data_IF_013781651001
#
_entry.id   IF_013781651001
#
_cell.length_a   1.000
_cell.length_b   1.000
_cell.length_c   1.000
_cell.angle_alpha   90.00
_cell.angle_beta   90.00
_cell.angle_gamma   90.00
#
_symmetry.space_group_name_H-M   'P 1'
#
loop_
_entity.id
_entity.type
_entity.pdbx_description
1 polymer ?
#
# COMPACT_ATOMS: atom_id res chain seq x y z
N UNK A 1 19.81 64.14 -4.38
CA UNK A 1 19.65 62.81 -4.93
C UNK A 1 19.98 61.16 -4.56
N UNK A 2 21.18 61.51 -4.25
CA UNK A 2 22.00 60.70 -3.67
C UNK A 2 21.55 59.85 -2.27
N UNK A 3 20.95 60.48 -1.80
CA UNK A 3 20.46 60.30 -0.28
C UNK A 3 19.07 59.46 -0.23
N UNK A 4 18.60 60.13 -1.46
CA UNK A 4 17.12 59.48 -1.76
C UNK A 4 17.15 57.66 -2.18
N UNK A 5 18.00 57.67 -3.18
CA UNK A 5 18.38 56.08 -3.68
C UNK A 5 18.63 55.33 -2.99
N UNK A 6 19.43 55.49 -1.28
CA UNK A 6 19.65 55.13 -0.61
C UNK A 6 18.73 53.93 0.28
N UNK A 7 17.81 55.14 0.53
CA UNK A 7 16.59 54.75 1.25
C UNK A 7 15.97 53.55 0.96
N UNK A 8 15.56 53.98 -0.69
CA UNK A 8 14.72 52.89 -1.61
C UNK A 8 15.13 51.68 -1.53
N UNK A 9 16.76 51.31 -1.55
CA UNK A 9 17.49 49.66 -2.07
C UNK A 9 17.15 49.57 -0.39
N UNK A 10 17.16 50.43 0.40
CA UNK A 10 17.38 49.44 2.14
C UNK A 10 15.59 48.79 2.12
N UNK A 11 15.02 49.72 1.61
CA UNK A 11 13.37 49.09 1.95
C UNK A 11 13.04 48.08 1.34
N UNK A 12 14.19 47.96 -0.09
CA UNK A 12 13.48 47.22 -0.80
C UNK A 12 13.71 45.59 -0.40
N UNK A 13 15.30 46.01 0.57
CA UNK A 13 16.47 44.77 0.72
C UNK A 13 15.32 44.14 2.24
N UNK A 14 14.59 45.33 2.38
CA UNK A 14 13.71 45.04 4.31
C UNK A 14 12.54 44.37 3.62
N UNK A 15 11.50 44.48 2.25
CA UNK A 15 10.80 43.48 1.69
C UNK A 15 10.82 42.32 0.89
N UNK A 16 12.38 42.53 0.31
CA UNK A 16 12.62 40.85 0.42
C UNK A 16 11.96 39.97 1.40
N UNK A 17 11.04 39.67 1.34
CA UNK A 17 9.97 38.23 2.14
C UNK A 17 11.30 37.46 2.20
N UNK A 18 11.92 36.84 3.05
CA UNK A 18 12.19 35.37 2.72
C UNK A 18 11.31 34.53 1.96
N UNK A 19 11.74 34.08 0.86
CA UNK A 19 11.22 33.13 -0.46
C UNK A 19 11.29 31.92 0.91
N UNK A 20 10.29 31.79 2.29
CA UNK A 20 9.94 30.74 2.53
C UNK A 20 9.38 29.91 1.80
N UNK A 21 10.15 28.95 1.65
CA UNK A 21 10.12 27.74 0.96
C UNK A 21 8.38 26.89 1.43
N UNK A 22 7.76 27.48 2.49
CA UNK A 22 6.63 26.96 2.86
C UNK A 22 6.63 25.76 3.20
N UNK A 23 5.75 24.73 2.75
CA UNK A 23 5.47 23.58 3.42
C UNK A 23 6.17 22.47 3.30
N UNK A 24 7.32 22.47 1.86
CA UNK A 24 8.67 22.04 1.59
C UNK A 24 9.55 21.60 2.95
N UNK A 25 9.40 23.04 3.88
CA UNK A 25 10.50 23.07 4.93
C UNK A 25 10.28 21.70 5.93
N UNK A 26 8.72 21.44 5.73
CA UNK A 26 8.17 20.66 7.04
C UNK A 26 7.71 19.43 6.23
N UNK A 27 8.56 19.42 4.73
CA UNK A 27 8.84 17.61 4.50
C UNK A 27 10.04 17.11 4.53
N UNK A 28 9.80 15.99 4.77
CA UNK A 28 10.98 14.93 5.38
C UNK A 28 12.10 14.90 4.38
N UNK A 29 11.67 16.22 2.52
CA UNK A 29 13.23 16.07 1.78
C UNK A 29 13.37 17.51 2.15
N UNK A 30 12.81 18.11 2.65
CA UNK A 30 13.33 19.58 2.48
C UNK A 30 13.71 19.98 3.92
N UNK A 31 13.26 19.16 5.36
CA UNK A 31 13.69 19.39 6.27
C UNK A 31 15.37 19.86 6.45
N UNK A 32 15.82 20.47 7.59
CA UNK A 32 17.27 20.97 7.90
C UNK A 32 17.95 20.31 9.00
N UNK A 33 17.69 18.98 9.25
CA UNK A 33 18.16 17.87 9.96
C UNK A 33 18.28 16.95 9.92
N UNK A 34 17.36 16.57 8.65
CA UNK A 34 17.22 15.42 8.01
C UNK A 34 16.63 15.31 6.73
N UNK A 35 16.39 16.53 6.09
CA UNK A 35 16.32 16.00 4.33
C UNK A 35 17.38 15.87 3.72
N UNK A 36 17.25 16.05 2.44
CA UNK A 36 18.14 15.45 1.28
C UNK A 36 19.38 15.72 1.57
N UNK A 37 20.21 15.07 1.42
CA UNK A 37 22.17 15.60 1.30
C UNK A 37 22.73 15.03 0.33
N UNK A 38 23.21 15.67 -0.67
CA UNK A 38 23.90 15.14 -1.22
C UNK A 38 25.42 16.04 -1.36
N UNK A 39 26.33 16.53 -0.31
CA UNK A 39 27.36 17.17 -0.26
C UNK A 39 28.53 16.13 -0.25
N UNK A 40 27.89 14.93 0.52
CA UNK A 40 29.08 13.65 0.39
C UNK A 40 29.40 13.13 -1.00
N UNK A 41 28.32 13.00 -1.86
CA UNK A 41 28.69 12.68 -3.19
C UNK A 41 28.89 13.57 -4.24
N UNK A 42 28.98 14.86 -3.78
CA UNK A 42 28.96 16.08 -4.93
C UNK A 42 29.51 17.01 -4.39
N UNK A 43 31.07 17.61 -4.14
CA UNK A 43 31.76 18.19 -3.50
C UNK A 43 31.23 19.85 -3.29
N UNK A 44 30.86 20.36 -4.36
CA UNK A 44 30.14 21.69 -4.76
C UNK A 44 28.41 21.84 -4.31
N UNK A 45 28.18 20.76 -3.68
CA UNK A 45 27.06 20.94 -2.63
C UNK A 45 26.93 20.95 -1.00
N UNK A 46 28.47 20.66 -1.24
CA UNK A 46 28.58 21.73 0.39
C UNK A 46 28.45 22.90 0.56
N UNK A 47 28.17 23.46 -0.37
CA UNK A 47 27.72 25.31 0.01
C UNK A 47 26.37 25.32 0.34
N UNK A 48 25.58 24.44 -0.08
CA UNK A 48 23.93 24.42 -0.05
C UNK A 48 23.69 23.66 1.30
N UNK A 49 22.79 23.78 2.62
CA UNK A 49 21.90 23.61 3.89
C UNK A 49 21.69 21.93 3.18
N UNK A 50 21.59 20.99 3.66
CA UNK A 50 20.67 20.35 3.93
C UNK A 50 18.99 20.41 3.55
N UNK A 51 18.13 19.39 3.14
CA UNK A 51 17.32 19.63 2.69
C UNK A 51 17.13 20.86 1.56
N UNK A 52 18.55 21.80 1.01
CA UNK A 52 17.97 22.86 0.04
C UNK A 52 17.45 21.90 -1.38
N UNK A 53 16.86 22.80 -1.88
CA UNK A 53 16.40 22.02 -3.26
C UNK A 53 17.45 21.90 -4.60
N UNK A 54 18.66 22.56 -4.14
CA UNK A 54 19.77 21.62 -4.95
C UNK A 54 20.08 20.40 -5.17
N UNK A 55 19.90 19.79 -4.05
CA UNK A 55 19.82 18.44 -3.47
C UNK A 55 19.18 17.52 -4.55
N UNK A 56 17.74 18.19 -5.00
CA UNK A 56 16.86 17.28 -5.58
C UNK A 56 17.17 17.37 -7.06
N UNK A 57 17.65 19.22 -7.37
CA UNK A 57 17.32 19.95 -8.63
C UNK A 57 18.66 20.51 -8.97
N UNK A 58 19.05 20.01 -10.53
CA UNK A 58 20.20 20.45 -11.16
C UNK A 58 19.84 21.96 -11.86
N UNK A 59 19.66 23.18 -10.78
CA UNK A 59 19.44 24.59 -10.96
C UNK A 59 19.69 25.20 -12.42
N UNK A 60 20.68 24.17 -13.06
CA UNK A 60 21.01 24.80 -14.15
C UNK A 60 21.29 23.02 -15.16
N UNK A 61 19.93 23.33 -16.40
CA UNK A 61 19.92 22.37 -17.25
C UNK A 61 21.24 22.16 -17.86
N UNK A 62 22.05 22.97 -18.41
CA UNK A 62 23.72 22.21 -18.31
C UNK A 62 24.38 24.20 -17.56
N UNK A 63 25.48 23.19 -16.90
CA UNK A 63 26.82 23.54 -16.58
C UNK A 63 28.22 24.09 -17.35
N UNK A 64 28.19 24.57 -17.81
CA UNK A 64 29.19 25.53 -18.52
C UNK A 64 29.00 24.68 -20.50
N UNK A 65 27.60 24.12 -20.78
CA UNK A 65 27.41 23.37 -21.30
C UNK A 65 26.92 22.28 -21.63
N UNK A 66 27.42 21.80 -20.70
CA UNK A 66 27.24 20.13 -20.50
C UNK A 66 26.19 20.39 -18.56
N UNK A 67 25.33 18.99 -19.30
CA UNK A 67 24.37 18.04 -18.33
C UNK A 67 25.80 17.85 -16.97
N UNK A 68 25.46 17.98 -15.68
CA UNK A 68 25.85 17.96 -14.54
C UNK A 68 25.56 16.41 -14.55
N UNK A 69 26.46 15.30 -13.81
CA UNK A 69 26.29 13.87 -13.54
C UNK A 69 25.30 13.98 -12.16
N UNK A 70 24.59 12.55 -12.70
CA UNK A 70 24.16 11.87 -13.83
C UNK A 70 24.08 12.25 -15.23
N UNK A 71 24.43 12.65 -16.38
CA UNK A 71 23.89 12.92 -17.93
C UNK A 71 23.05 11.97 -18.21
N UNK A 72 22.19 12.73 -18.64
CA UNK A 72 20.54 11.92 -20.00
C UNK A 72 21.15 11.94 -21.14
N UNK A 73 21.62 13.06 -21.66
CA UNK A 73 22.65 13.27 -22.58
C UNK A 73 21.30 14.05 -23.75
N UNK A 74 20.42 14.36 -22.51
CA UNK A 74 19.68 15.99 -23.48
C UNK A 74 19.10 16.80 -22.42
N UNK A 75 18.72 18.01 -22.23
CA UNK A 75 18.04 18.52 -20.99
C UNK A 75 17.31 17.98 -20.58
N UNK A 76 16.77 17.90 -19.05
CA UNK A 76 16.11 17.18 -18.50
C UNK A 76 14.98 17.87 -18.59
N UNK A 77 13.64 17.28 -18.95
CA UNK A 77 12.30 18.06 -18.81
C UNK A 77 11.82 18.68 -17.28
N UNK A 78 12.38 18.00 -16.20
CA UNK A 78 12.34 18.28 -14.90
C UNK A 78 14.17 18.27 -14.51
N UNK A 79 14.06 19.60 -14.17
CA UNK A 79 15.63 20.20 -13.52
C UNK A 79 16.29 18.83 -12.42
N UNK A 80 15.75 17.77 -12.31
CA UNK A 80 16.48 17.11 -11.06
C UNK A 80 17.53 15.52 -11.94
N UNK A 81 18.87 15.31 -10.84
CA UNK A 81 20.05 15.52 -11.10
C UNK A 81 19.99 13.76 -11.78
N UNK A 82 19.05 13.49 -12.30
CA UNK A 82 19.30 11.56 -12.76
C UNK A 82 17.97 11.61 -13.57
N UNK A 83 17.95 10.66 -14.35
CA UNK A 83 16.31 10.25 -15.34
C UNK A 83 15.47 10.25 -14.41
N UNK A 84 14.69 10.91 -14.67
CA UNK A 84 13.33 10.82 -13.56
C UNK A 84 12.19 9.52 -13.61
N UNK A 85 11.90 9.08 -14.79
CA UNK A 85 11.42 7.63 -15.03
C UNK A 85 12.16 7.34 -16.56
N UNK A 86 12.07 5.56 -16.33
CA UNK A 86 12.76 4.89 -17.42
C UNK A 86 11.40 3.88 -17.82
N UNK A 87 10.85 4.72 -19.09
CA UNK A 87 9.52 3.96 -19.44
C UNK A 87 9.99 2.94 -20.21
N UNK A 88 11.17 2.75 -20.79
CA UNK A 88 11.68 1.31 -21.65
C UNK A 88 11.02 0.25 -20.63
N UNK A 89 11.35 0.18 -19.41
CA UNK A 89 11.14 -0.71 -18.28
C UNK A 89 9.82 -1.00 -18.09
N UNK A 90 8.96 -1.60 -18.69
CA UNK A 90 7.85 -2.09 -18.15
C UNK A 90 7.19 -2.87 -17.15
N UNK A 91 8.28 -4.06 -17.07
CA UNK A 91 8.28 -4.42 -15.71
C UNK A 91 9.52 -5.12 -14.76
N UNK A 92 9.80 -5.33 -13.70
CA UNK A 92 10.84 -5.42 -12.96
C UNK A 92 11.54 -6.92 -13.41
N UNK A 93 12.64 -6.72 -12.34
CA UNK A 93 13.50 -6.17 -11.45
C UNK A 93 14.18 -5.05 -12.23
N UNK A 94 13.63 -3.84 -11.56
CA UNK A 94 14.05 -1.85 -11.32
C UNK A 94 15.39 -2.31 -10.95
N UNK A 95 16.37 -0.97 -11.55
CA UNK A 95 17.33 -0.70 -11.33
C UNK A 95 17.11 0.76 -10.44
N UNK A 96 18.63 1.09 -9.70
CA UNK A 96 18.74 2.26 -9.24
C UNK A 96 18.50 3.15 -10.47
N UNK A 97 19.10 3.01 -11.55
CA UNK A 97 18.80 4.19 -12.64
C UNK A 97 17.10 4.02 -13.66
N UNK A 98 16.49 3.32 -13.15
CA UNK A 98 15.32 3.26 -13.66
C UNK A 98 14.44 4.44 -12.76
N UNK A 99 14.50 4.73 -11.67
CA UNK A 99 13.68 5.81 -11.00
C UNK A 99 14.36 6.79 -10.40
N UNK A 100 14.20 8.17 -10.31
CA UNK A 100 14.95 8.79 -9.62
C UNK A 100 14.89 8.68 -8.23
N UNK A 101 13.29 7.98 -8.18
CA UNK A 101 13.82 8.07 -6.41
C UNK A 101 14.92 7.18 -5.43
N UNK A 102 14.74 5.88 -6.42
CA UNK A 102 16.21 5.05 -6.17
C UNK A 102 17.49 5.32 -5.92
N UNK A 103 17.78 6.84 -6.49
CA UNK A 103 19.21 7.05 -5.95
C UNK A 103 19.62 7.86 -4.80
N UNK A 104 18.20 6.98 -3.65
CA UNK A 104 18.33 8.10 -2.71
C UNK A 104 17.54 6.61 -1.54
N UNK A 105 16.61 6.01 -2.51
CA UNK A 105 15.15 5.15 -1.64
C UNK A 105 15.73 3.32 -2.12
N UNK A 106 17.28 2.96 -2.11
CA UNK A 106 17.97 1.94 -2.33
C UNK A 106 19.08 1.56 -1.01
N UNK A 107 19.07 0.39 -0.57
CA UNK A 107 19.49 -0.22 0.50
C UNK A 107 21.25 0.16 0.27
N UNK A 108 21.36 0.59 -1.32
CA UNK A 108 23.07 0.33 -1.36
C UNK A 108 23.01 1.91 -2.37
N UNK A 109 21.67 2.73 -1.95
CA UNK A 109 21.82 4.17 -2.82
C UNK A 109 22.94 4.59 -3.27
N UNK A 110 23.32 5.51 -4.70
CA UNK A 110 24.18 6.02 -5.21
C UNK A 110 24.46 7.41 -4.55
N UNK A 111 23.67 8.36 -3.99
CA UNK A 111 23.21 9.01 -3.83
C UNK A 111 23.20 9.51 -2.35
N UNK A 112 22.66 9.16 -1.76
CA UNK A 112 21.85 8.86 -0.44
C UNK A 112 21.23 7.95 -0.02
N UNK A 113 21.75 7.10 0.94
CA UNK A 113 21.06 5.85 1.90
C UNK A 113 19.86 6.27 2.62
N UNK A 114 18.63 6.08 2.43
CA UNK A 114 16.92 5.79 2.76
C UNK A 114 16.49 4.56 2.82
N UNK A 115 16.79 4.51 5.22
CA UNK A 115 16.14 2.89 4.92
C UNK A 115 14.61 3.17 4.65
N UNK A 116 13.96 2.32 4.45
CA UNK A 116 12.30 2.35 4.03
C UNK A 116 12.08 1.05 4.01
N UNK A 117 11.29 0.59 5.43
CA UNK A 117 10.59 -0.69 5.56
C UNK A 117 9.31 -0.48 4.86
N UNK A 118 8.99 -2.27 4.47
CA UNK A 118 7.37 -1.91 4.39
C UNK A 118 6.32 -1.91 5.79
N UNK A 119 4.94 -1.87 5.66
CA UNK A 119 4.38 -1.42 6.37
C UNK A 119 4.12 -2.58 6.92
N UNK A 120 4.04 -3.67 7.43
CA UNK A 120 4.12 -4.99 8.25
C UNK A 120 5.36 -4.22 9.20
N UNK A 121 6.55 -4.08 8.84
CA UNK A 121 7.93 -3.67 9.94
C UNK A 121 7.81 -1.81 10.21
N UNK A 122 6.70 -1.20 9.09
CA UNK A 122 6.87 0.18 9.81
C UNK A 122 5.50 0.10 11.14
N UNK A 123 4.74 -0.26 10.50
CA UNK A 123 3.67 0.07 11.19
C UNK A 123 2.62 -1.51 12.32
N UNK A 124 3.31 -2.76 11.44
CA UNK A 124 2.92 -3.86 11.50
C UNK A 124 3.58 -4.55 12.99
N UNK A 125 4.82 -3.96 13.49
CA UNK A 125 5.71 -4.13 14.38
C UNK A 125 6.27 -5.77 14.30
N UNK A 126 6.61 -5.77 13.21
CA UNK A 126 7.83 -6.95 12.45
C UNK A 126 9.09 -6.19 12.21
N UNK A 127 10.18 -7.08 13.13
CA UNK A 127 11.52 -6.69 13.52
C UNK A 127 12.55 -7.00 12.86
N UNK A 128 12.22 -7.95 11.93
CA UNK A 128 12.88 -8.75 10.75
C UNK A 128 12.48 -8.38 9.23
N UNK A 129 13.36 -9.21 8.31
CA UNK A 129 13.07 -9.32 7.21
C UNK A 129 13.12 -8.10 6.13
N UNK A 130 13.34 -9.06 4.76
CA UNK A 130 12.83 -7.52 3.88
C UNK A 130 11.71 -7.28 3.13
N UNK A 131 11.19 -6.02 2.85
CA UNK A 131 12.13 -5.03 2.05
C UNK A 131 12.82 -4.32 3.07
N UNK A 132 13.82 -3.76 2.76
CA UNK A 132 14.82 -2.57 3.69
C UNK A 132 14.94 -1.18 3.00
N UNK A 133 14.58 -1.41 1.35
CA UNK A 133 14.07 0.03 0.96
C UNK A 133 12.59 0.00 -0.25
N UNK A 134 12.46 1.08 -0.85
CA UNK A 134 11.40 1.11 -1.93
C UNK A 134 12.15 0.61 -2.67
N UNK A 135 12.93 0.66 -3.31
CA UNK A 135 13.54 -0.12 -4.58
C UNK A 135 13.91 -1.68 -4.27
N UNK A 136 14.15 -2.28 -2.87
CA UNK A 136 13.61 -3.82 -2.48
C UNK A 136 12.36 -4.08 -2.93
N UNK A 137 11.46 -3.43 -2.02
CA UNK A 137 10.40 -3.52 -2.11
C UNK A 137 9.44 -3.75 -3.82
N UNK A 138 9.50 -2.60 -4.72
CA UNK A 138 9.63 -3.08 -6.03
C UNK A 138 10.37 -4.35 -6.88
N UNK A 139 11.23 -4.96 -6.06
CA UNK A 139 11.61 -6.57 -6.63
C UNK A 139 11.28 -7.32 -5.93
N UNK A 140 10.24 -7.27 -4.71
CA UNK A 140 10.40 -8.38 -4.38
C UNK A 140 8.26 -9.60 -5.81
N UNK A 141 9.02 -10.39 -4.93
CA UNK A 141 7.39 -11.23 -5.74
C UNK A 141 6.43 -10.64 -6.57
N UNK A 142 5.68 -9.93 -5.48
CA UNK A 142 4.71 -9.09 -6.11
C UNK A 142 4.97 -7.15 -5.88
N UNK A 143 4.63 -6.14 -6.73
CA UNK A 143 4.60 -4.85 -6.55
C UNK A 143 3.70 -4.11 -7.26
N UNK A 144 3.58 -3.31 -7.21
CA UNK A 144 2.56 -1.93 -7.86
C UNK A 144 3.71 -1.58 -9.12
N UNK A 145 3.48 -2.42 -10.32
CA UNK A 145 4.14 -2.08 -11.51
C UNK A 145 4.70 -0.58 -11.84
N UNK A 146 5.33 -0.02 -11.80
CA UNK A 146 5.64 1.39 -11.85
C UNK A 146 5.11 1.86 -13.19
N UNK A 147 5.05 1.40 -14.65
CA UNK A 147 4.70 1.16 -15.82
C UNK A 147 3.24 1.77 -16.17
N UNK A 148 2.96 0.61 -14.92
CA UNK A 148 1.38 0.65 -14.89
C UNK A 148 0.62 1.82 -14.51
N UNK A 149 1.60 2.08 -12.83
CA UNK A 149 1.10 3.09 -12.57
C UNK A 149 1.38 4.37 -13.13
N UNK A 150 2.39 4.62 -14.34
CA UNK A 150 2.77 5.49 -14.71
C UNK A 150 1.60 5.86 -16.20
N UNK A 151 1.52 4.87 -16.67
CA UNK A 151 0.22 4.78 -17.75
C UNK A 151 -1.13 5.29 -17.52
N UNK A 152 -1.65 4.79 -15.94
CA UNK A 152 -2.68 5.01 -15.55
C UNK A 152 -3.07 6.65 -14.79
N UNK A 153 -2.03 7.01 -14.39
CA UNK A 153 -2.08 8.22 -13.39
C UNK A 153 -1.88 9.23 -14.65
N UNK A 154 -1.00 8.97 -16.08
CA UNK A 154 -1.11 9.87 -16.97
C UNK A 154 -2.33 9.87 -17.79
N UNK A 155 -3.49 8.60 -17.39
CA UNK A 155 -4.53 8.82 -18.74
C UNK A 155 -5.77 9.37 -17.38
N UNK A 156 -5.49 9.41 -16.55
CA UNK A 156 -6.72 9.58 -15.04
C UNK A 156 -6.62 11.10 -14.99
N UNK A 157 -5.32 11.30 -14.33
CA UNK A 157 -4.87 13.09 -13.74
C UNK A 157 -4.27 13.73 -14.70
N UNK A 158 -5.09 14.84 -14.37
CA UNK A 158 -4.97 16.11 -15.56
C UNK A 158 -3.22 16.81 -14.95
N UNK A 159 -3.26 16.73 -14.22
CA UNK A 159 -2.02 17.45 -13.16
C UNK A 159 -0.52 16.58 -13.98
N UNK A 160 -0.29 15.05 -14.05
CA UNK A 160 0.27 14.08 -14.08
C UNK A 160 0.74 13.82 -15.92
N UNK A 161 1.94 14.40 -16.30
CA UNK A 161 2.07 14.40 -17.41
C UNK A 161 3.44 13.38 -18.21
N UNK A 162 3.62 13.29 -19.47
CA UNK A 162 4.80 11.90 -19.98
C UNK A 162 5.95 11.97 -19.56
N UNK A 163 6.32 12.82 -18.80
CA UNK A 163 7.45 12.89 -17.76
C UNK A 163 7.71 13.11 -16.48
N UNK A 164 6.44 13.02 -15.47
CA UNK A 164 5.97 12.51 -14.25
C UNK A 164 6.66 11.19 -14.05
N UNK A 165 7.11 11.33 -12.52
CA UNK A 165 7.67 9.76 -12.67
C UNK A 165 6.31 8.97 -11.49
N UNK A 166 6.36 7.65 -11.49
CA UNK A 166 5.15 7.08 -10.87
C UNK A 166 4.93 7.03 -10.04
N UNK A 167 6.38 7.33 -9.01
CA UNK A 167 5.60 7.03 -7.95
C UNK A 167 4.97 8.30 -6.82
N UNK A 168 5.39 9.76 -7.89
CA UNK A 168 4.29 10.84 -7.32
C UNK A 168 2.79 10.94 -7.93
N UNK A 169 2.22 9.57 -8.41
CA UNK A 169 1.32 9.45 -8.15
C UNK A 169 0.46 9.35 -7.38
N UNK A 170 0.84 8.68 -5.65
CA UNK A 170 0.58 8.50 -4.76
C UNK A 170 1.28 9.55 -3.68
N UNK A 171 2.70 9.93 -3.79
CA UNK A 171 3.65 10.60 -2.97
C UNK A 171 3.94 12.71 -3.76
N UNK A 172 3.66 12.99 -2.69
CA UNK A 172 4.34 14.83 -3.39
C UNK A 172 5.51 14.88 -2.85
N UNK A 173 6.95 14.75 -2.91
CA UNK A 173 8.06 15.01 -2.17
C UNK A 173 8.44 15.94 -1.81
N UNK A 174 7.63 17.23 -2.34
CA UNK A 174 7.69 18.14 -1.39
C UNK A 174 6.51 18.64 -0.38
N UNK A 175 6.16 17.82 -0.05
CA UNK A 175 4.97 17.41 1.19
C UNK A 175 5.30 16.56 1.71
N UNK A 176 5.85 15.08 1.51
CA UNK A 176 5.61 14.16 2.20
C UNK A 176 6.48 14.20 3.58
N UNK A 177 5.81 13.93 4.41
CA UNK A 177 6.75 13.64 5.72
C UNK A 177 7.59 12.25 5.93
N UNK A 178 8.17 12.31 7.26
CA UNK A 178 8.98 10.90 7.70
C UNK A 178 8.12 10.31 8.68
N UNK A 179 6.90 9.47 8.44
CA UNK A 179 6.10 8.84 9.06
C UNK A 179 6.39 7.83 9.94
N UNK A 180 7.38 7.52 9.51
CA UNK A 180 8.60 6.32 10.35
C UNK A 180 9.26 6.33 11.63
N UNK A 181 9.45 8.03 11.39
CA UNK A 181 9.61 8.31 12.66
C UNK A 181 8.66 8.58 14.33
N UNK A 182 7.81 8.90 13.72
CA UNK A 182 6.22 8.83 14.25
C UNK A 182 5.43 7.80 13.96
N UNK A 183 5.17 6.12 13.76
CA UNK A 183 4.38 5.68 13.05
C UNK A 183 2.74 5.95 13.36
N UNK A 184 2.46 6.20 14.50
CA UNK A 184 1.19 6.24 15.24
C UNK A 184 0.81 8.02 15.06
N UNK A 185 1.41 8.68 14.05
CA UNK A 185 1.37 10.09 14.43
C UNK A 185 0.83 10.66 13.16
N UNK A 186 -0.38 10.72 12.23
CA UNK A 186 -1.15 10.71 11.29
C UNK A 186 -0.61 12.24 10.34
N UNK A 187 0.10 12.93 11.47
CA UNK A 187 0.51 14.55 10.52
C UNK A 187 1.63 14.23 9.92
N UNK A 188 2.71 12.76 10.13
CA UNK A 188 3.84 12.74 9.38
C UNK A 188 3.43 11.67 8.15
N UNK A 189 2.31 11.75 7.71
CA UNK A 189 1.95 10.90 6.16
C UNK A 189 2.55 11.41 4.91
N UNK A 190 3.17 10.55 4.47
CA UNK A 190 3.81 10.63 3.37
C UNK A 190 3.36 10.52 1.95
N UNK A 191 2.31 10.29 2.30
CA UNK A 191 0.99 10.13 0.51
C UNK A 191 0.05 11.21 0.40
N UNK A 192 0.06 11.43 -0.91
CA UNK A 192 -0.86 12.76 -1.45
C UNK A 192 -2.07 11.80 -2.19
N UNK A 193 -3.43 12.09 -1.99
CA UNK A 193 -4.11 11.47 -2.72
C UNK A 193 -4.08 11.71 -4.22
N UNK A 194 -3.99 10.83 -5.48
CA UNK A 194 -3.63 11.24 -6.64
C UNK A 194 -4.51 12.42 -7.31
N UNK A 195 -5.80 12.22 -6.92
CA UNK A 195 -6.80 13.79 -6.91
C UNK A 195 -7.14 14.83 -6.11
N UNK A 196 -6.00 15.02 -5.10
CA UNK A 196 -5.66 16.19 -4.44
C UNK A 196 -4.14 15.91 -4.45
N UNK A 197 -3.36 15.72 -5.09
CA UNK A 197 -1.85 15.69 -4.90
C UNK A 197 -1.29 16.98 -4.60
N UNK A 198 -1.77 17.94 -4.52
CA UNK A 198 -1.07 19.12 -3.78
C UNK A 198 -1.41 19.34 -2.33
N UNK A 199 -2.29 18.55 -1.88
CA UNK A 199 -2.32 18.45 -0.58
C UNK A 199 -1.97 17.21 0.01
N UNK A 200 -1.10 17.22 1.61
CA UNK A 200 -1.30 15.84 2.49
C UNK A 200 -2.44 14.98 2.71
N UNK A 201 -2.21 13.69 2.09
CA UNK A 201 -3.60 13.02 2.42
C UNK A 201 -3.04 11.85 3.95
N UNK A 202 -4.13 12.27 4.51
CA UNK A 202 -4.04 10.81 6.30
C UNK A 202 -4.00 11.84 7.11
N UNK A 203 -3.29 13.40 7.43
CA UNK A 203 -3.06 14.08 8.17
C UNK A 203 -4.67 14.27 8.85
N UNK A 204 -5.83 14.49 8.06
CA UNK A 204 -7.38 14.73 8.70
C UNK A 204 -7.97 13.99 8.11
N UNK A 205 -7.77 12.95 7.24
CA UNK A 205 -8.40 12.09 6.56
C UNK A 205 -7.61 10.87 7.38
N UNK A 206 -8.77 10.55 8.02
CA UNK A 206 -8.63 9.15 9.22
C UNK A 206 -9.28 7.42 8.75
N UNK A 207 -8.99 6.64 9.19
CA UNK A 207 -9.95 5.38 9.29
C UNK A 207 -10.58 5.90 10.36
N UNK A 208 -10.71 6.79 11.36
CA UNK A 208 -11.81 6.87 12.23
C UNK A 208 -12.92 7.45 11.63
N UNK A 209 -13.46 7.80 10.13
CA UNK A 209 -14.42 8.01 9.22
C UNK A 209 -15.51 7.22 9.32
N UNK A 210 -14.72 5.42 9.29
CA UNK A 210 -15.50 4.14 9.52
C UNK A 210 -15.59 3.68 10.48
N UNK A 211 -16.78 2.72 10.50
CA UNK A 211 -16.80 1.40 11.56
C UNK A 211 -14.96 0.85 11.41
N UNK A 212 -14.01 1.74 12.10
CA UNK A 212 -13.00 0.48 12.48
C UNK A 212 -12.39 -0.02 13.30
N UNK A 213 -11.83 -1.12 13.55
CA UNK A 213 -11.16 -1.80 14.11
C UNK A 213 -9.51 -1.80 14.03
N UNK A 214 -8.73 -1.46 14.29
CA UNK A 214 -7.67 -1.18 14.05
C UNK A 214 -6.64 -3.01 14.45
N UNK A 215 -6.22 -3.47 13.63
CA UNK A 215 -5.03 -4.61 13.61
C UNK A 215 -4.70 -4.73 15.17
N UNK A 216 -3.98 -5.74 15.65
CA UNK A 216 -2.93 -6.01 16.54
C UNK A 216 -1.74 -6.00 15.57
N UNK A 217 -0.66 -5.34 16.08
CA UNK A 217 1.09 -4.86 16.11
C UNK A 217 1.41 -6.21 16.14
N UNK A 218 1.01 -6.54 17.75
CA UNK A 218 2.23 -7.61 18.85
C UNK A 218 1.19 -7.32 19.82
N UNK A 219 0.88 -8.94 20.74
CA UNK A 219 0.60 -8.87 21.81
C UNK A 219 -1.07 -8.24 21.80
N UNK A 220 -1.31 -6.85 22.45
CA UNK A 220 -2.41 -6.09 22.66
C UNK A 220 -2.17 -5.15 22.07
N UNK A 221 -1.07 -4.68 21.65
CA UNK A 221 -1.12 -3.01 21.07
C UNK A 221 -1.29 -3.12 19.23
N UNK A 222 -2.30 -2.06 19.38
CA UNK A 222 -2.86 -2.19 17.90
C UNK A 222 -1.68 -1.49 17.02
N UNK A 223 -1.99 -1.56 15.36
CA UNK A 223 -1.40 -0.85 14.46
C UNK A 223 -2.10 0.81 14.48
N UNK A 224 -1.47 1.81 13.92
CA UNK A 224 -0.24 1.87 13.09
C UNK A 224 0.61 1.89 14.66
N UNK A 225 1.93 1.22 14.88
CA UNK A 225 3.06 1.84 15.96
C UNK A 225 3.11 1.25 17.13
N UNK A 226 1.85 0.27 17.37
CA UNK A 226 2.19 -0.35 18.65
C UNK A 226 1.63 -0.12 19.87
N UNK A 227 0.37 0.97 19.65
CA UNK A 227 -0.12 1.41 20.35
C UNK A 227 -1.51 0.66 21.58
N UNK A 228 -2.29 1.82 21.99
CA UNK A 228 -3.33 1.18 22.47
C UNK A 228 -4.69 1.66 21.58
N UNK A 229 -4.82 2.12 20.89
CA UNK A 229 -5.99 3.09 20.03
C UNK A 229 -6.10 2.25 19.20
N UNK A 230 -7.71 1.84 18.94
CA UNK A 230 -8.06 0.99 18.20
C UNK A 230 -9.16 1.83 16.97
N UNK A 231 -9.34 2.93 16.96
CA UNK A 231 -10.56 3.37 16.29
C UNK A 231 -10.08 3.92 15.06
N UNK A 232 -8.91 3.57 14.96
CA UNK A 232 -8.86 4.51 13.57
C UNK A 232 -7.67 5.30 13.22
N UNK A 233 -8.30 6.73 14.79
CA UNK A 233 -7.50 8.15 14.89
C UNK A 233 -6.28 8.29 14.47
N UNK A 234 -5.15 6.87 14.56
CA UNK A 234 -4.18 7.39 13.94
C UNK A 234 -3.80 6.39 12.58
N UNK A 235 -4.24 6.03 11.91
CA UNK A 235 -4.78 5.41 10.68
C UNK A 235 -4.77 6.32 9.69
N UNK A 236 -3.77 6.65 8.96
CA UNK A 236 -4.27 7.24 7.52
C UNK A 236 -5.50 6.69 6.79
N UNK A 237 -6.42 7.48 5.87
CA UNK A 237 -7.29 6.76 5.09
C UNK A 237 -7.03 5.99 3.79
N UNK A 238 -6.36 5.04 4.01
CA UNK A 238 -5.91 4.30 3.13
C UNK A 238 -7.10 3.75 1.97
N UNK A 239 -8.12 3.85 2.72
CA UNK A 239 -9.37 2.94 1.71
C UNK A 239 -9.56 4.19 0.56
N UNK A 240 -9.25 5.67 1.19
CA UNK A 240 -9.79 6.70 -0.33
C UNK A 240 -8.41 6.73 -0.99
N UNK A 241 -7.10 6.79 -0.44
CA UNK A 241 -6.31 7.05 -1.10
C UNK A 241 -6.32 5.63 -2.28
N UNK A 242 -6.21 4.06 -2.14
CA UNK A 242 -6.57 3.20 -2.89
C UNK A 242 -7.63 3.33 -3.85
N UNK A 243 -8.90 3.49 -3.21
CA UNK A 243 -9.79 3.86 -4.03
C UNK A 243 -10.04 4.64 -5.22
N UNK A 244 -8.76 5.73 -5.12
CA UNK A 244 -8.83 6.95 -5.95
C UNK A 244 -8.12 6.51 -7.52
N UNK A 245 -7.72 5.55 -7.49
CA UNK A 245 -7.22 4.52 -8.77
C UNK A 245 -8.47 2.99 -8.85
N UNK A 246 -8.42 2.33 -7.50
CA UNK A 246 -8.76 1.22 -7.54
C UNK A 246 -10.37 1.23 -7.07
N UNK A 247 -10.99 1.00 -8.31
CA UNK A 247 -12.68 1.33 -8.16
C UNK A 247 -12.99 0.00 -8.83
N UNK A 248 -14.84 0.47 -8.35
CA UNK A 248 -15.65 -0.44 -9.59
C UNK A 248 -16.05 -0.31 -10.85
N UNK A 249 -15.20 0.96 -11.22
CA UNK A 249 -15.19 1.38 -12.77
C UNK A 249 -14.32 1.60 -13.74
N UNK A 250 -13.40 1.23 -12.90
CA UNK A 250 -11.89 1.60 -13.35
C UNK A 250 -11.47 0.21 -13.73
N UNK A 251 -11.32 -0.03 -15.60
CA UNK A 251 -10.42 -1.16 -15.74
C UNK A 251 -9.32 -1.18 -15.73
N UNK A 252 -8.28 -1.66 -15.22
CA UNK A 252 -6.69 -1.09 -14.46
C UNK A 252 -5.71 -2.86 -15.55
N UNK A 253 -5.92 -2.70 -16.40
CA UNK A 253 -4.49 -3.50 -17.01
C UNK A 253 -3.19 -4.06 -16.13
N UNK A 254 -3.10 -4.45 -16.04
CA UNK A 254 -1.45 -5.39 -15.19
C UNK A 254 -0.46 -5.65 -16.32
N UNK A 255 0.56 -5.59 -16.30
CA UNK A 255 1.58 -5.63 -17.52
C UNK A 255 2.04 -7.28 -16.87
N UNK A 256 2.53 -7.02 -15.56
CA UNK A 256 3.40 -7.97 -15.13
C UNK A 256 1.97 -9.40 -14.65
N UNK A 257 0.62 -9.05 -14.53
CA UNK A 257 -0.27 -10.37 -14.36
C UNK A 257 -0.76 -10.75 -15.52
N UNK A 258 -0.14 -9.74 -17.19
CA UNK A 258 -1.08 -10.49 -18.34
C UNK A 258 -2.74 -9.98 -18.18
N UNK A 259 -2.83 -9.33 -17.43
CA UNK A 259 -4.46 -9.23 -16.96
C UNK A 259 -4.97 -8.00 -16.79
N UNK A 260 -6.30 -7.69 -17.09
CA UNK A 260 -7.13 -6.94 -15.59
C UNK A 260 -7.15 -7.07 -14.92
N UNK A 261 -6.75 -6.27 -13.53
CA UNK A 261 -7.17 -6.25 -11.88
C UNK A 261 -8.65 -6.31 -11.96
N UNK A 262 -8.88 -7.05 -10.81
CA UNK A 262 -9.84 -7.06 -10.46
C UNK A 262 -10.33 -5.68 -9.63
N UNK A 263 -11.38 -5.42 -9.97
CA UNK A 263 -12.44 -4.42 -9.56
C UNK A 263 -12.80 -4.12 -8.32
N UNK A 264 -12.59 -3.06 -7.50
CA UNK A 264 -12.82 -3.12 -5.83
C UNK A 264 -14.22 -2.17 -5.87
N UNK A 265 -15.15 -2.58 -5.03
CA UNK A 265 -16.60 -1.87 -4.86
C UNK A 265 -16.33 -2.10 -2.99
N UNK A 266 -15.83 -0.98 -2.17
CA UNK A 266 -15.80 -0.45 -1.16
C UNK A 266 -17.11 -0.16 -0.43
N UNK A 267 -18.27 0.39 -1.67
CA UNK A 267 -19.61 0.66 -1.14
C UNK A 267 -20.31 -0.44 -0.13
N UNK A 268 -21.42 0.31 0.52
CA UNK A 268 -22.40 -0.65 1.11
C UNK A 268 -22.90 -1.75 0.25
N UNK A 269 -22.93 -1.58 -1.05
CA UNK A 269 -23.21 -2.95 -1.66
C UNK A 269 -22.17 -3.73 -1.72
N UNK A 270 -20.99 -4.18 -2.08
CA UNK A 270 -20.05 -3.95 -2.69
C UNK A 270 -18.84 -5.08 -2.01
N UNK A 271 -17.81 -5.10 -1.66
CA UNK A 271 -17.01 -5.79 -1.06
C UNK A 271 -17.50 -6.63 0.17
N UNK A 272 -17.34 -7.77 0.82
CA UNK A 272 -16.84 -7.91 2.24
C UNK A 272 -15.61 -7.29 3.13
N UNK A 273 -15.24 -6.66 4.04
CA UNK A 273 -14.39 -6.00 4.45
C UNK A 273 -14.36 -4.76 4.23
N UNK A 274 -15.43 -4.00 3.29
CA UNK A 274 -15.57 -2.71 2.76
C UNK A 274 -16.57 -2.31 3.60
N UNK A 275 -17.19 -1.52 3.32
CA UNK A 275 -19.13 -1.16 3.90
C UNK A 275 -20.51 -1.61 3.80
N UNK A 276 -19.79 -2.87 3.28
CA UNK A 276 -20.90 -3.93 3.27
C UNK A 276 -20.94 -4.60 4.34
N UNK A 277 -22.43 -4.79 5.19
CA UNK A 277 -22.60 -5.60 5.86
C UNK A 277 -22.64 -6.45 6.12
N UNK A 278 -21.65 -7.40 7.66
CA UNK A 278 -21.89 -9.19 7.20
C UNK A 278 -23.31 -9.72 7.36
N UNK A 279 -22.72 -11.13 6.74
CA UNK A 279 -24.43 -11.57 6.21
C UNK A 279 -25.16 -12.13 7.64
N UNK A 280 -24.02 -12.11 8.52
CA UNK A 280 -24.88 -12.11 10.49
C UNK A 280 -24.94 -10.95 11.12
N UNK A 281 -25.93 -10.05 11.89
CA UNK A 281 -25.72 -9.62 12.63
C UNK A 281 -25.75 -10.25 14.31
N UNK A 282 -25.59 -11.33 14.24
CA UNK A 282 -25.50 -12.17 15.73
C UNK A 282 -24.30 -12.33 15.54
N UNK A 283 -23.74 -12.20 17.15
CA UNK A 283 -22.79 -11.88 17.45
C UNK A 283 -21.61 -13.21 17.83
N UNK A 284 -22.65 -14.50 17.92
CA UNK A 284 -22.60 -15.48 17.51
C UNK A 284 -22.04 -16.66 16.87
N UNK A 285 -22.12 -15.86 15.76
CA UNK A 285 -22.18 -16.85 14.58
C UNK A 285 -20.70 -16.59 13.54
N UNK A 286 -19.68 -15.11 13.72
CA UNK A 286 -18.88 -15.13 13.71
C UNK A 286 -17.88 -15.73 14.07
N UNK A 287 -16.87 -16.79 13.25
CA UNK A 287 -15.24 -17.23 13.54
C UNK A 287 -14.37 -16.25 13.51
N UNK A 288 -14.47 -14.84 14.66
CA UNK A 288 -13.42 -14.11 14.60
C UNK A 288 -12.30 -14.14 15.89
N UNK A 289 -11.33 -13.88 15.28
CA UNK A 289 -9.59 -13.68 16.39
C UNK A 289 -9.96 -12.45 17.00
N UNK A 290 -9.91 -12.07 18.20
CA UNK A 290 -9.07 -10.98 18.72
C UNK A 290 -8.35 -9.70 17.56
N UNK A 291 -8.15 -8.78 17.28
CA UNK A 291 -9.74 -7.89 18.39
C UNK A 291 -10.86 -7.74 17.97
N UNK A 292 -11.27 -8.51 17.17
CA UNK A 292 -12.18 -8.52 16.08
C UNK A 292 -13.37 -8.86 16.93
N UNK A 293 -13.15 -9.97 17.18
CA UNK A 293 -14.46 -11.17 18.51
C UNK A 293 -14.95 -9.60 19.23
N UNK A 294 -14.03 -9.28 19.82
CA UNK A 294 -14.30 -8.55 21.00
C UNK A 294 -15.22 -7.49 20.50
N UNK A 295 -14.40 -6.93 19.86
CA UNK A 295 -15.05 -5.65 19.15
C UNK A 295 -16.75 -5.98 18.44
N UNK A 296 -16.63 -7.63 17.81
CA UNK A 296 -18.14 -7.61 17.13
C UNK A 296 -19.43 -7.62 17.66
N UNK A 297 -19.34 -7.84 19.16
CA UNK A 297 -20.57 -7.15 20.00
C UNK A 297 -20.91 -5.93 20.08
N UNK A 298 -20.51 -4.81 19.43
CA UNK A 298 -20.52 -3.65 19.83
C UNK A 298 -20.95 -3.28 17.80
N UNK A 299 -19.78 -3.18 17.59
CA UNK A 299 -19.88 -3.30 16.07
C UNK A 299 -20.77 -4.46 14.72
N UNK A 300 -21.28 -3.60 13.95
CA UNK A 300 -22.39 -4.75 13.13
C UNK A 300 -21.43 -5.18 11.84
N UNK A 301 -20.47 -4.13 11.46
CA UNK A 301 -19.59 -4.60 10.53
C UNK A 301 -18.31 -3.73 10.62
N UNK A 302 -17.03 -3.89 9.65
CA UNK A 302 -15.72 -3.33 10.21
C UNK A 302 -15.66 -3.18 8.98
N UNK A 303 -14.73 -1.67 8.68
CA UNK A 303 -14.55 -1.78 7.28
C UNK A 303 -12.96 -1.89 7.87
N UNK A 304 -12.08 -2.35 6.93
CA UNK A 304 -10.69 -2.71 7.16
C UNK A 304 -9.98 -1.54 5.78
N UNK A 305 -8.70 -1.19 6.09
CA UNK A 305 -7.84 -0.74 5.74
C UNK A 305 -7.42 -1.00 4.86
N UNK A 306 -7.27 -0.93 3.38
CA UNK A 306 -6.76 -1.23 2.44
C UNK A 306 -5.22 -2.15 2.86
N UNK A 307 -4.76 -1.53 3.98
CA UNK A 307 -2.98 -2.11 4.31
C UNK A 307 -3.17 -2.96 5.39
N UNK A 308 -4.51 -3.13 6.41
CA UNK A 308 -4.08 -3.93 7.11
C UNK A 308 -3.95 -5.55 5.98
N UNK A 309 -4.27 -5.61 5.15
CA UNK A 309 -4.09 -6.87 4.32
C UNK A 309 -2.52 -6.72 3.18
N UNK A 310 -2.74 -5.41 2.95
CA UNK A 310 -1.58 -5.20 1.50
C UNK A 310 -0.60 -4.57 1.35
N UNK A 311 0.92 -4.42 1.15
CA UNK A 311 1.34 -3.96 1.00
C UNK A 311 1.83 -2.84 0.15
N UNK A 312 2.11 -1.57 0.23
CA UNK A 312 1.68 -0.79 -0.77
C UNK A 312 2.55 -0.44 -1.99
N UNK A 313 3.36 -0.93 -1.94
CA UNK A 313 4.81 -0.90 -3.02
C UNK A 313 5.27 -2.45 -3.32
N UNK A 314 5.61 -3.40 -2.53
CA UNK A 314 5.51 -4.79 -3.22
C UNK A 314 5.78 -5.68 -1.93
N UNK A 315 5.78 -6.78 -1.93
CA UNK A 315 5.60 -7.90 -0.70
C UNK A 315 6.45 -9.23 -1.53
N UNK A 316 6.57 -10.01 -0.63
CA UNK A 316 7.03 -11.23 -0.83
C UNK A 316 5.97 -12.37 -1.35
N UNK A 317 4.98 -12.21 -0.83
CA UNK A 317 3.73 -12.85 -1.00
C UNK A 317 3.11 -12.22 -2.65
N UNK A 318 2.88 -13.10 -3.14
CA UNK A 318 1.60 -12.72 -4.63
C UNK A 318 0.19 -11.35 -4.13
N UNK A 319 -0.11 -10.41 -4.88
CA UNK A 319 -1.38 -9.78 -4.75
C UNK A 319 -0.55 -8.73 -3.46
N UNK A 320 0.59 -8.72 -3.69
CA UNK A 320 0.90 -7.36 -2.24
C UNK A 320 0.75 -7.58 -1.17
N UNK A 321 0.48 -9.16 -0.79
CA UNK A 321 -0.46 -9.56 0.44
C UNK A 321 0.81 -9.73 1.48
N UNK A 322 0.59 -8.42 3.00
CA UNK A 322 1.14 -8.47 4.19
C UNK A 322 2.17 -9.84 4.55
N UNK A 323 3.17 -9.58 4.37
CA UNK A 323 3.80 -11.05 5.42
C UNK A 323 3.14 -11.13 7.10
N UNK A 324 2.77 -9.74 7.49
CA UNK A 324 2.42 -9.95 9.23
C UNK A 324 1.18 -9.33 9.24
N UNK A 325 0.14 -9.74 10.06
CA UNK A 325 -1.30 -9.32 9.75
C UNK A 325 -1.78 -9.71 11.25
N UNK A 326 -2.29 -8.94 11.52
CA UNK A 326 -3.36 -8.61 12.68
C UNK A 326 -2.21 -9.53 14.27
N UNK A 327 -0.90 -9.15 13.99
CA UNK A 327 0.05 -9.15 15.83
C UNK A 327 1.00 -10.72 15.46
N UNK A 328 0.86 -11.07 13.84
CA UNK A 328 1.58 -12.06 13.76
C UNK A 328 2.16 -12.74 12.14
N UNK A 329 3.01 -13.50 12.16
CA UNK A 329 3.31 -13.35 11.00
C UNK A 329 2.26 -14.53 9.80
N UNK A 330 2.40 -14.48 8.74
CA UNK A 330 1.50 -15.32 8.42
C UNK A 330 2.00 -16.91 8.24
N UNK A 331 1.31 -17.73 7.86
CA UNK A 331 1.48 -19.35 8.07
C UNK A 331 2.24 -19.60 7.20
N UNK A 332 2.81 -19.61 6.45
CA UNK A 332 3.29 -19.38 5.04
C UNK A 332 3.36 -18.66 4.19
N UNK A 333 3.97 -18.57 3.04
CA UNK A 333 4.09 -17.63 1.56
C UNK A 333 2.75 -17.63 0.81
N UNK A 334 2.05 -16.92 0.18
CA UNK A 334 1.44 -17.45 -0.71
C UNK A 334 1.86 -17.04 -1.82
N UNK A 335 1.97 -17.83 -2.64
CA UNK A 335 3.11 -17.56 -4.57
C UNK A 335 2.10 -18.23 -5.31
N UNK A 336 1.14 -18.00 -5.14
CA UNK A 336 0.17 -18.40 -7.16
C UNK A 336 -1.19 -18.28 -6.58
N UNK A 337 -2.07 -17.76 -7.87
CA UNK A 337 -3.18 -18.17 -8.17
C UNK A 337 -4.04 -19.23 -8.32
N UNK A 338 -3.96 -20.30 -6.78
CA UNK A 338 -4.24 -21.39 -6.69
C UNK A 338 -3.97 -22.73 -5.79
N UNK A 339 -3.72 -21.66 -4.62
CA UNK A 339 -3.51 -23.14 -3.17
C UNK A 339 -4.48 -22.18 -1.86
N UNK A 340 -4.49 -23.32 -1.20
CA UNK A 340 -5.33 -23.10 0.00
C UNK A 340 -3.96 -22.15 0.94
N UNK A 341 -3.26 -21.69 0.25
CA UNK A 341 -2.21 -20.62 1.07
C UNK A 341 -2.99 -19.39 1.85
N UNK A 342 -4.13 -19.39 0.98
CA UNK A 342 -5.09 -17.95 1.34
C UNK A 342 -5.33 -18.08 2.76
N UNK A 343 -5.63 -19.26 3.25
CA UNK A 343 -5.91 -19.65 4.32
C UNK A 343 -5.09 -19.02 5.52
N UNK A 344 -3.84 -18.54 5.12
CA UNK A 344 -2.20 -18.10 6.41
C UNK A 344 -3.19 -16.77 6.20
N UNK A 345 -3.85 -16.36 5.18
CA UNK A 345 -3.93 -14.83 5.54
C UNK A 345 -5.45 -14.60 6.20
N UNK A 346 -6.44 -15.35 5.87
CA UNK A 346 -7.43 -15.51 6.73
C UNK A 346 -7.88 -15.84 8.39
N UNK A 347 -7.01 -16.80 8.67
CA UNK A 347 -6.99 -17.47 9.94
C UNK A 347 -5.89 -16.28 11.21
N UNK A 348 -5.23 -15.36 10.17
CA UNK A 348 -4.87 -13.87 11.01
C UNK A 348 -6.29 -13.15 11.95
N UNK A 349 -7.17 -13.08 10.96
CA UNK A 349 -8.52 -12.68 12.04
C UNK A 349 -9.86 -13.51 12.04
N UNK A 350 -9.82 -14.53 11.29
CA UNK A 350 -10.95 -15.68 11.53
C UNK A 350 -10.07 -17.06 12.26
N UNK A 351 -11.50 -17.91 12.73
CA UNK A 351 -10.89 -19.23 13.62
C UNK A 351 -11.41 -19.71 12.24
N UNK A 352 -10.23 -20.71 12.37
CA UNK A 352 -10.00 -22.27 11.25
C UNK A 352 -10.85 -23.18 12.21
N UNK A 353 -10.90 -24.03 11.63
CA UNK A 353 -11.54 -25.58 11.90
C UNK A 353 -10.16 -25.96 12.69
N UNK A 354 -10.65 -26.55 14.09
CA UNK A 354 -9.80 -27.24 14.99
C UNK A 354 -9.29 -28.10 14.71
N UNK A 355 -8.04 -28.53 13.96
CA UNK A 355 -7.34 -29.86 13.24
C UNK A 355 -6.25 -29.89 12.97
N UNK A 356 -5.15 -31.14 13.10
CA UNK A 356 -3.44 -30.95 13.36
C UNK A 356 -3.38 -30.53 11.63
N UNK A 357 -3.90 -29.90 10.70
CA UNK A 357 -3.29 -29.59 9.43
C UNK A 357 -2.36 -28.30 9.53
N UNK A 358 -1.25 -28.44 8.72
CA UNK A 358 -0.10 -27.29 8.33
C UNK A 358 -0.64 -26.24 7.90
N UNK A 359 -2.03 -26.21 7.28
CA UNK A 359 -2.77 -25.28 6.64
C UNK A 359 -4.54 -24.93 7.50
N UNK A 360 -4.89 -24.06 7.55
CA UNK A 360 -6.04 -23.64 8.30
C UNK A 360 -7.14 -24.38 7.36
N UNK A 361 -8.21 -24.89 8.72
CA UNK A 361 -9.25 -25.86 7.38
C UNK A 361 -10.33 -24.83 7.62
N UNK A 362 -11.36 -25.04 6.63
CA UNK A 362 -12.46 -23.69 6.95
C UNK A 362 -14.03 -24.49 6.48
N UNK A 363 -13.85 -25.70 7.13
CA UNK A 363 -15.56 -26.51 6.77
C UNK A 363 -16.37 -26.09 7.68
N UNK A 364 -16.29 -25.20 8.43
CA UNK A 364 -16.81 -24.65 9.74
C UNK A 364 -17.82 -23.85 9.36
N UNK A 365 -16.61 -22.51 8.88
CA UNK A 365 -17.58 -21.44 8.12
C UNK A 365 -18.21 -21.48 7.27
N UNK A 366 -18.48 -22.70 6.16
CA UNK A 366 -18.82 -23.17 5.12
C UNK A 366 -20.20 -23.77 4.95
N UNK A 367 -20.10 -24.53 6.16
CA UNK A 367 -21.45 -25.87 6.38
C UNK A 367 -21.54 -25.49 7.07
N UNK A 368 -21.14 -25.01 8.66
CA UNK A 368 -21.77 -25.35 10.24
C UNK A 368 -21.87 -23.92 10.65
N UNK A 369 -21.72 -22.69 10.36
CA UNK A 369 -21.86 -21.81 10.91
C UNK A 369 -22.88 -21.29 10.38
N UNK A 370 -23.68 -20.34 11.72
CA UNK A 370 -24.94 -20.04 11.28
C UNK A 370 -25.70 -19.36 9.96
N UNK A 371 -24.40 -18.51 9.91
CA UNK A 371 -24.86 -17.97 8.01
C UNK A 371 -24.05 -18.73 7.11
N UNK A 372 -23.50 -19.92 7.04
CA UNK A 372 -22.58 -20.83 6.22
C UNK A 372 -23.41 -20.70 4.98
N UNK A 373 -22.76 -19.98 3.48
CA UNK A 373 -23.44 -20.16 2.46
C UNK A 373 -24.04 -21.87 2.11
N UNK A 374 -23.24 -22.91 2.39
CA UNK A 374 -23.76 -23.86 1.87
C UNK A 374 -23.93 -25.25 3.13
N UNK A 375 -24.88 -24.83 3.72
CA UNK A 375 -25.34 -25.32 5.16
C UNK A 375 -25.90 -26.78 4.85
N UNK A 376 -25.58 -27.85 5.56
CA UNK A 376 -26.00 -29.00 6.01
C UNK A 376 -25.26 -30.40 4.28
N UNK A 377 -23.84 -30.14 4.57
CA UNK A 377 -23.52 -30.84 3.07
C UNK A 377 -23.70 -32.22 2.88
N UNK A 378 -24.56 -32.89 3.69
CA UNK A 378 -25.35 -34.43 3.30
C UNK A 378 -24.17 -35.10 3.37
N UNK A 379 -24.16 -36.26 2.84
CA UNK A 379 -23.13 -37.52 2.41
C UNK A 379 -22.53 -37.20 1.21
N UNK A 380 -22.42 -36.02 0.61
CA UNK A 380 -21.85 -36.14 -0.63
C UNK A 380 -20.03 -34.82 -0.68
N UNK A 381 -19.79 -35.32 0.47
CA UNK A 381 -18.69 -34.50 0.03
C UNK A 381 -17.90 -35.21 -1.09
N UNK A 382 -17.38 -34.30 -2.05
CA UNK A 382 -16.41 -35.27 -3.19
C UNK A 382 -17.10 -34.86 -4.14
N UNK A 383 -17.87 -34.31 -4.92
CA UNK A 383 -18.74 -34.40 -6.10
C UNK A 383 -18.28 -33.05 -6.77
N UNK A 384 -18.19 -31.59 -6.17
CA UNK A 384 -18.45 -30.51 -6.96
C UNK A 384 -16.89 -29.35 -6.50
N UNK A 385 -17.33 -28.81 -4.92
CA UNK A 385 -16.55 -28.04 -3.84
C UNK A 385 -15.68 -28.91 -3.12
N UNK A 386 -15.57 -30.17 -3.75
CA UNK A 386 -14.76 -31.29 -3.25
C UNK A 386 -13.81 -32.13 -4.28
N UNK A 387 -12.61 -32.50 -4.31
CA UNK A 387 -12.29 -33.52 -5.24
C UNK A 387 -12.11 -34.45 -3.90
N UNK A 388 -12.39 -35.82 -4.51
CA UNK A 388 -12.37 -36.89 -4.30
C UNK A 388 -10.90 -37.73 -4.29
N UNK A 389 -9.95 -37.58 -2.97
CA UNK A 389 -8.65 -37.88 -3.02
C UNK A 389 -9.00 -39.54 -3.03
N UNK A 390 -7.63 -40.43 -2.92
CA UNK A 390 -7.69 -42.03 -2.31
C UNK A 390 -8.37 -42.26 -1.04
N UNK A 391 -7.50 -40.74 -0.14
CA UNK A 391 -7.79 -40.57 1.28
C UNK A 391 -9.39 -40.07 1.53
N UNK A 392 -10.37 -39.91 0.85
CA UNK A 392 -11.31 -39.48 0.60
C UNK A 392 -12.43 -40.54 1.53
N UNK A 393 -12.06 -40.50 3.14
CA UNK A 393 -13.05 -41.27 4.01
C UNK A 393 -14.35 -40.65 4.40
N UNK A 394 -14.91 -39.69 3.74
CA UNK A 394 -16.19 -38.90 3.96
C UNK A 394 -15.97 -37.88 4.71
N UNK A 395 -14.86 -37.49 5.47
CA UNK A 395 -14.17 -36.46 6.05
C UNK A 395 -13.36 -35.48 5.60
N UNK A 396 -12.11 -35.64 5.06
CA UNK A 396 -11.06 -35.46 4.58
C UNK A 396 -11.34 -35.29 2.81
N UNK A 397 -11.55 -34.37 2.45
CA UNK A 397 -11.83 -34.31 0.77
C UNK A 397 -11.62 -33.20 0.35
N UNK A 398 -10.45 -32.80 -0.53
CA UNK A 398 -9.65 -31.78 -1.21
C UNK A 398 -10.43 -30.63 -1.81
N UNK A 399 -10.32 -29.58 -0.51
CA UNK A 399 -11.15 -28.17 -1.27
C UNK A 399 -11.32 -27.61 -2.51
N UNK A 400 -12.06 -26.93 -2.88
CA UNK A 400 -11.29 -25.99 -4.01
C UNK A 400 -10.73 -24.92 -3.68
N UNK A 401 -9.95 -24.50 -4.90
CA UNK A 401 -9.03 -23.36 -4.21
C UNK A 401 -10.09 -21.37 -4.15
N UNK A 402 -9.64 -21.59 -3.34
CA UNK A 402 -10.06 -19.96 -2.35
C UNK A 402 -10.41 -19.02 -3.55
N UNK A 403 -9.13 -19.05 -4.25
CA UNK A 403 -9.23 -18.16 -5.24
C UNK A 403 -10.23 -17.74 -6.43
N UNK A 404 -10.96 -19.06 -6.77
CA UNK A 404 -12.04 -19.10 -7.09
C UNK A 404 -13.25 -18.28 -6.83
N UNK A 405 -13.31 -17.95 -5.60
CA UNK A 405 -14.43 -17.45 -4.87
C UNK A 405 -13.95 -15.99 -3.96
N UNK A 406 -12.47 -16.18 -3.53
CA UNK A 406 -12.45 -15.18 -2.52
C UNK A 406 -11.41 -14.26 -3.29
N UNK A 407 -11.97 -13.01 -3.99
CA UNK A 407 -11.13 -12.09 -4.20
C UNK A 407 -12.09 -10.87 -4.15
N UNK A 408 -11.67 -9.55 -4.73
CA UNK A 408 -12.86 -7.93 -5.03
C UNK A 408 -13.29 -8.47 -6.15
N UNK A 409 -14.76 -8.07 -5.94
CA UNK A 409 -16.14 -8.17 -6.82
C UNK A 409 -16.60 -9.11 -6.70
N UNK A 410 -15.77 -10.83 -5.88
CA UNK A 410 -16.71 -11.98 -6.54
C UNK A 410 -17.71 -11.74 -5.83
N UNK A 411 -18.25 -12.69 -6.19
CA UNK A 411 -19.52 -13.71 -5.09
C UNK A 411 -19.05 -15.25 -5.64
N UNK A 412 -20.21 -15.91 -5.35
CA UNK A 412 -19.66 -17.60 -5.91
C UNK A 412 -20.29 -18.14 -7.09
N UNK A 413 -20.18 -16.42 -8.36
CA UNK A 413 -20.62 -17.80 -9.32
C UNK A 413 -20.03 -18.41 -10.24
N UNK A 414 -18.34 -18.25 -9.62
CA UNK A 414 -17.93 -19.35 -10.19
C UNK A 414 -18.39 -20.65 -10.25
N UNK A 415 -19.07 -21.32 -8.93
CA UNK A 415 -19.79 -22.50 -9.07
C UNK A 415 -20.79 -22.89 -10.40
N UNK A 416 -21.51 -22.31 -11.06
CA UNK A 416 -21.46 -22.52 -12.39
C UNK A 416 -20.49 -22.80 -13.50
N UNK A 417 -19.30 -22.67 -13.35
CA UNK A 417 -18.28 -23.75 -14.19
C UNK A 417 -18.00 -24.97 -13.70
N UNK A 418 -18.56 -25.28 -12.92
CA UNK A 418 -18.56 -26.68 -12.15
C UNK A 418 -19.99 -27.88 -12.00
N UNK A 419 -21.25 -26.73 -12.55
CA UNK A 419 -22.16 -27.31 -12.54
C UNK A 419 -23.10 -27.00 -11.57
N UNK A 420 -22.43 -26.09 -10.49
CA UNK A 420 -23.41 -26.10 -9.10
C UNK A 420 -24.05 -24.45 -9.02
N UNK A 421 -24.91 -24.49 -8.62
CA UNK A 421 -25.94 -23.43 -8.44
C UNK A 421 -25.02 -22.40 -7.33
N UNK A 422 -24.87 -21.14 -7.51
CA UNK A 422 -24.36 -20.31 -6.84
C UNK A 422 -25.52 -19.79 -5.70
N UNK A 423 -25.27 -19.16 -4.78
CA UNK A 423 -26.22 -18.45 -3.79
C UNK A 423 -26.34 -16.99 -4.04
N UNK A 424 -24.98 -16.44 -4.97
CA UNK A 424 -24.55 -14.78 -5.24
C UNK A 424 -24.01 -14.21 -3.85
N UNK A 425 -24.05 -15.08 -2.68
CA UNK A 425 -23.27 -14.06 -1.81
C UNK A 425 -22.43 -13.66 -2.08
N UNK A 426 -21.89 -12.69 -1.73
CA UNK A 426 -20.10 -12.17 -1.79
C UNK A 426 -19.62 -12.99 -0.87
N UNK A 427 -18.76 -13.15 -1.71
CA UNK A 427 -17.53 -14.03 -0.86
C UNK A 427 -16.32 -13.66 -0.43
N UNK A 428 -15.63 -12.27 -0.74
CA UNK A 428 -15.16 -11.49 -0.24
C UNK A 428 -15.55 -9.84 -0.13
#
# INVERSE_FOLDING_TARGET
>A
MKRCLVGWILWFLLIAQAAWAGSYLDSAHGNPDHGVDRSHTEAKLAAYARGNCAHCHEMHASMQGSEPAPAGGSPAPFTVFAQNFNTSVNTGPYQETDDFCFYCHNSSGSVQQVDNYDYSRTFGCEVAGEPTSILNAFNQTSYHNLYDIYDLARGKFSWFKDHSNPCVACHNAHLARRNRSDPDNPLLTAISRPSEHFDLWGDTELMSTYSYEAPYCSGSMREPGGTGTQDGSKTPDYVGLCTDCHDKINTINSTSLGRNLKQIDWSSLGDKHGQRDRDSSNSTSVDFEEPYLTASVTEGNFVLSCLDCHEPHGSQNIMLIRRRVNGGNLGGEISAFSSNEWGYLCARCHEADTGSSATPQWSGIHHFAGDAPYPSPGTQCGLHCHKTSPDCNGTECLSINCDNCHFHGSDDTWLQTIGEVPTYKKTF
#
